data_IF_262029031031
#
_entry.id   IF_262029031031
#
_cell.length_a   1.000
_cell.length_b   1.000
_cell.length_c   1.000
_cell.angle_alpha   90.00
_cell.angle_beta   90.00
_cell.angle_gamma   90.00
#
_symmetry.space_group_name_H-M   'P 1'
#
loop_
_entity.id
_entity.type
_entity.pdbx_description
1 polymer ?
#
# COMPACT_ATOMS: atom_id res chain seq x y z
N UNK A 1 17.21 -4.98 12.79
CA UNK A 1 16.10 -4.04 12.61
C UNK A 1 15.70 -2.72 12.77
N UNK A 2 15.27 -2.07 11.80
CA UNK A 2 14.98 -0.71 11.59
C UNK A 2 13.46 -0.31 12.09
N UNK A 3 14.29 1.16 12.95
CA UNK A 3 12.79 1.79 12.95
C UNK A 3 11.71 2.31 12.35
N UNK A 4 10.96 2.15 11.93
CA UNK A 4 9.72 2.94 10.94
C UNK A 4 9.85 4.19 10.76
N UNK A 5 10.44 5.25 11.34
CA UNK A 5 11.49 6.51 11.23
C UNK A 5 12.82 6.34 9.76
N UNK A 6 13.40 5.72 10.36
CA UNK A 6 14.64 5.34 9.90
C UNK A 6 14.51 4.34 8.60
N UNK A 7 13.52 3.76 8.00
CA UNK A 7 12.51 2.90 7.15
C UNK A 7 12.20 4.60 6.07
N UNK A 8 11.36 5.21 6.83
CA UNK A 8 10.60 6.67 6.05
C UNK A 8 11.76 7.52 5.41
N UNK A 9 13.06 7.25 6.11
CA UNK A 9 14.20 8.20 5.03
C UNK A 9 14.26 7.22 3.91
N UNK A 10 14.35 5.77 4.26
CA UNK A 10 14.92 4.95 2.63
C UNK A 10 13.77 5.36 1.45
N UNK A 11 12.69 5.32 2.39
CA UNK A 11 11.44 5.60 0.99
C UNK A 11 11.57 6.90 0.97
N UNK A 12 12.06 8.03 1.48
CA UNK A 12 12.28 9.70 1.27
C UNK A 12 13.31 9.60 -0.12
N UNK A 13 14.37 8.65 0.24
CA UNK A 13 15.26 9.04 -1.18
C UNK A 13 14.43 8.69 -2.40
N UNK A 14 13.47 7.74 -3.07
CA UNK A 14 12.91 7.28 -3.90
C UNK A 14 11.96 8.36 -3.98
N UNK A 15 11.02 8.97 -3.21
CA UNK A 15 9.70 10.69 -3.86
C UNK A 15 11.03 11.40 -3.64
N UNK A 16 12.11 11.98 -3.42
CA UNK A 16 12.68 13.47 -3.71
C UNK A 16 13.65 13.18 -4.68
N UNK A 17 14.59 12.16 -4.56
CA UNK A 17 15.10 12.16 -5.78
C UNK A 17 14.95 10.97 -7.22
N UNK A 18 13.75 10.60 -7.03
CA UNK A 18 13.60 9.26 -7.68
C UNK A 18 14.94 7.90 -7.61
N UNK A 19 15.89 7.42 -6.36
CA UNK A 19 16.50 6.68 -6.16
C UNK A 19 16.01 5.26 -6.32
N UNK A 20 16.11 4.53 -6.60
CA UNK A 20 16.01 2.64 -6.43
C UNK A 20 15.82 1.93 -4.93
N UNK A 21 15.17 3.17 -3.86
CA UNK A 21 15.87 3.12 -2.69
C UNK A 21 14.57 1.92 -2.11
N UNK A 22 13.41 1.44 -3.19
CA UNK A 22 11.72 0.90 -2.54
C UNK A 22 12.30 -0.62 -2.30
N UNK A 23 13.21 -1.10 -3.22
CA UNK A 23 13.80 -2.49 -2.65
C UNK A 23 14.13 -2.67 -1.12
N UNK A 24 15.00 -1.58 -1.24
CA UNK A 24 15.42 -1.74 0.38
C UNK A 24 14.72 -1.73 1.27
N UNK A 25 13.84 -0.59 1.41
CA UNK A 25 12.59 -0.32 2.51
C UNK A 25 11.94 -1.90 2.33
N UNK A 26 11.39 -2.28 1.66
CA UNK A 26 10.66 -3.34 1.46
C UNK A 26 11.28 -4.72 2.72
N UNK A 27 12.11 -4.67 2.16
CA UNK A 27 13.07 -5.65 2.96
C UNK A 27 13.06 -5.10 3.93
N UNK A 28 12.97 -4.27 4.93
CA UNK A 28 13.98 -3.74 6.44
C UNK A 28 12.01 -3.92 6.85
N UNK A 29 10.70 -3.53 6.23
CA UNK A 29 9.48 -3.71 6.58
C UNK A 29 9.37 -5.29 6.95
N UNK A 30 10.07 -6.07 5.95
CA UNK A 30 9.02 -7.18 6.02
C UNK A 30 10.42 -7.78 7.28
N UNK A 31 11.79 -7.26 7.72
CA UNK A 31 12.24 -7.74 8.33
C UNK A 31 11.80 -7.91 9.64
N UNK A 32 11.38 -6.37 9.87
CA UNK A 32 10.23 -6.20 10.82
C UNK A 32 9.12 -6.66 11.29
N UNK A 33 8.64 -6.76 10.16
CA UNK A 33 7.15 -7.57 10.14
C UNK A 33 7.44 -9.10 10.66
N UNK A 34 8.79 -9.50 10.17
CA UNK A 34 9.14 -11.03 10.43
C UNK A 34 9.23 -11.39 12.38
N UNK A 35 10.10 -10.21 12.59
CA UNK A 35 10.47 -9.91 13.68
C UNK A 35 9.50 -9.48 14.99
N UNK A 36 8.48 -9.71 14.41
CA UNK A 36 6.96 -9.61 15.23
C UNK A 36 6.60 -8.35 15.79
N UNK A 37 7.31 -7.10 15.26
CA UNK A 37 6.68 -5.49 15.05
C UNK A 37 5.17 -5.71 13.79
N UNK A 38 4.34 -6.12 14.01
CA UNK A 38 2.71 -6.17 13.74
C UNK A 38 2.21 -5.18 13.26
N UNK A 39 2.78 -3.84 14.34
CA UNK A 39 1.97 -2.41 13.75
C UNK A 39 1.46 -2.09 12.78
N UNK A 40 -0.08 -1.68 12.85
CA UNK A 40 -0.82 -0.97 11.67
C UNK A 40 0.62 -0.04 10.67
N UNK A 41 1.10 0.65 10.89
CA UNK A 41 2.17 1.59 9.67
C UNK A 41 3.24 0.17 9.41
N UNK A 42 3.59 -0.52 9.71
CA UNK A 42 4.23 -1.80 8.77
C UNK A 42 3.56 -2.62 8.14
N UNK A 43 2.18 -2.54 8.17
CA UNK A 43 1.70 -3.67 7.51
C UNK A 43 1.08 -3.03 5.97
N UNK A 44 0.52 -1.62 6.25
CA UNK A 44 0.06 -0.78 5.62
C UNK A 44 1.20 -0.73 4.64
N UNK A 45 2.01 -0.19 5.00
CA UNK A 45 3.58 0.27 3.66
C UNK A 45 4.04 -1.25 3.34
N UNK A 46 4.07 -2.45 4.28
CA UNK A 46 4.70 -3.68 2.92
C UNK A 46 3.41 -4.39 2.39
N UNK A 47 2.22 -3.40 2.69
CA UNK A 47 1.24 -4.39 1.76
C UNK A 47 1.04 -3.45 0.58
N UNK A 48 1.49 -2.07 0.70
CA UNK A 48 1.89 -0.85 -0.36
C UNK A 48 2.57 -1.39 -1.74
N UNK A 49 4.03 -1.75 -0.83
CA UNK A 49 5.57 -1.98 -1.33
C UNK A 49 4.98 -3.69 -2.24
N UNK A 50 3.87 -4.08 -1.49
CA UNK A 50 4.01 -5.76 -2.22
C UNK A 50 3.48 -5.54 -3.41
N UNK A 51 2.25 -4.74 -3.36
CA UNK A 51 1.57 -4.18 -4.62
C UNK A 51 2.31 -3.88 -5.54
N UNK A 52 3.26 -2.72 -5.44
CA UNK A 52 3.96 -1.67 -6.31
C UNK A 52 4.54 -2.30 -6.62
N UNK A 53 5.34 -3.53 -6.12
CA UNK A 53 6.47 -4.64 -6.94
C UNK A 53 5.85 -5.30 -7.91
N UNK A 54 4.48 -5.61 -8.49
CA UNK A 54 4.18 -5.82 -9.29
C UNK A 54 2.74 -4.82 -9.99
N UNK A 55 3.28 -3.60 -9.53
CA UNK A 55 2.10 -2.89 -10.49
C UNK A 55 3.43 -2.16 -11.20
N UNK A 56 4.88 -1.84 -10.99
CA UNK A 56 5.58 -0.97 -11.77
C UNK A 56 6.93 -1.40 -12.03
N UNK A 57 7.60 -1.21 -12.73
CA UNK A 57 8.83 -1.45 -13.49
C UNK A 57 10.15 -1.80 -12.30
N UNK A 58 11.22 -2.89 -12.00
CA UNK A 58 11.89 -2.52 -11.13
C UNK A 58 13.35 -1.90 -11.43
N UNK A 59 13.66 -1.21 -12.09
CA UNK A 59 14.37 -0.65 -12.66
C UNK A 59 14.18 1.23 -12.72
N UNK A 60 12.80 1.27 -11.78
CA UNK A 60 12.19 2.71 -11.31
C UNK A 60 12.45 2.18 -10.36
N UNK A 61 11.83 1.30 -9.43
CA UNK A 61 11.74 1.30 -7.58
C UNK A 61 12.91 0.70 -7.26
N UNK A 62 13.63 -0.44 -7.56
CA UNK A 62 14.23 -1.03 -7.06
C UNK A 62 13.59 -2.17 -6.27
N UNK A 63 12.29 -1.85 -6.74
CA UNK A 63 11.66 -3.86 -6.25
C UNK A 63 12.26 -5.09 -7.42
N UNK A 64 13.20 -5.35 -7.11
CA UNK A 64 13.73 -6.24 -8.11
C UNK A 64 13.85 -7.45 -7.51
N UNK A 65 12.46 -8.35 -8.47
CA UNK A 65 11.74 -9.46 -8.28
C UNK A 65 11.84 -10.05 -7.15
N UNK A 66 11.52 -9.39 -5.83
CA UNK A 66 11.25 -9.94 -5.29
C UNK A 66 10.51 -11.15 -4.39
N UNK A 67 10.89 -12.49 -4.30
CA UNK A 67 10.27 -13.43 -4.50
C UNK A 67 9.22 -13.54 -3.51
N UNK A 68 7.81 -13.86 -4.30
CA UNK A 68 6.54 -13.85 -3.50
C UNK A 68 6.37 -12.78 -2.75
N UNK A 69 6.27 -11.00 -3.92
CA UNK A 69 5.43 -10.33 -3.46
C UNK A 69 3.76 -10.58 -3.53
N UNK A 70 3.14 -11.94 -4.34
CA UNK A 70 2.16 -11.57 -4.18
C UNK A 70 1.52 -12.90 -2.67
N UNK A 71 2.57 -13.61 -2.39
CA UNK A 71 1.68 -13.69 -0.86
C UNK A 71 2.19 -13.21 0.28
N UNK A 72 3.07 -12.31 0.09
CA UNK A 72 3.43 -11.24 0.60
C UNK A 72 1.94 -10.31 1.14
N UNK A 73 1.82 -10.00 -0.13
CA UNK A 73 0.41 -9.02 0.23
C UNK A 73 -0.67 -10.14 0.42
N UNK A 74 -0.97 -10.92 0.15
CA UNK A 74 -1.95 -12.09 0.47
C UNK A 74 -2.20 -11.95 2.12
N UNK A 75 -0.63 -12.55 2.86
CA UNK A 75 -0.51 -12.84 4.22
C UNK A 75 -1.09 -10.95 4.83
N UNK A 76 -0.52 -10.31 4.31
CA UNK A 76 -0.93 -8.94 4.98
C UNK A 76 -2.29 -8.38 4.70
N UNK A 77 -3.04 -9.10 3.82
CA UNK A 77 -4.76 -8.50 3.64
C UNK A 77 -5.25 -9.15 4.28
N UNK A 78 -4.81 -10.62 5.00
CA UNK A 78 -5.62 -11.71 5.83
C UNK A 78 -5.57 -11.25 7.34
N UNK A 79 -4.18 -10.78 7.94
CA UNK A 79 -3.87 -10.36 8.55
C UNK A 79 -4.92 -8.72 9.32
N UNK A 80 -4.76 -7.95 7.79
CA UNK A 80 -5.56 -6.51 7.79
C UNK A 80 -6.80 -6.82 7.88
N UNK A 81 -7.43 -7.42 7.58
CA UNK A 81 -9.05 -7.97 7.20
C UNK A 81 -9.27 -8.43 8.87
N UNK A 82 -8.66 -9.04 9.45
CA UNK A 82 -8.74 -9.73 10.97
C UNK A 82 -8.54 -8.36 11.62
N UNK A 83 -7.80 -7.18 11.95
CA UNK A 83 -7.25 -6.26 12.62
C UNK A 83 -7.95 -5.21 12.45
N UNK A 84 -8.13 -4.91 11.46
CA UNK A 84 -8.14 -3.86 11.05
C UNK A 84 -9.89 -3.50 10.20
N UNK A 85 -10.53 -3.98 10.40
CA UNK A 85 -11.87 -4.25 9.88
C UNK A 85 -12.55 -2.66 10.07
N UNK A 86 -12.49 -1.91 11.06
CA UNK A 86 -13.03 -0.84 11.26
C UNK A 86 -12.03 0.30 10.65
N UNK A 87 -10.90 0.37 9.97
CA UNK A 87 -10.35 1.09 9.83
C UNK A 87 -10.28 1.30 8.05
N UNK A 88 -10.40 3.16 8.01
CA UNK A 88 -11.11 3.25 6.91
C UNK A 88 -9.66 3.54 5.84
N UNK A 89 -8.72 3.74 6.18
CA UNK A 89 -7.66 4.04 5.38
C UNK A 89 -7.27 2.77 5.05
N UNK A 90 -7.02 1.86 5.56
CA UNK A 90 -6.84 0.34 4.85
C UNK A 90 -7.54 -0.27 3.93
N UNK A 91 -9.09 0.29 4.57
CA UNK A 91 -10.40 -0.34 3.63
C UNK A 91 -9.95 0.77 2.15
N UNK A 92 -9.87 2.21 2.27
CA UNK A 92 -9.49 2.62 1.09
C UNK A 92 -8.07 2.18 0.19
N UNK A 93 -6.94 1.70 0.96
CA UNK A 93 -6.06 1.72 0.34
C UNK A 93 -6.27 0.20 -0.37
N UNK A 94 -6.35 -0.67 0.46
CA UNK A 94 -6.70 -2.12 -0.37
C UNK A 94 -7.18 -2.09 -1.42
N UNK A 95 -8.76 -0.82 -1.45
CA UNK A 95 -9.60 -1.05 -2.13
C UNK A 95 -9.19 -0.24 -3.34
N UNK A 96 -8.38 0.84 -3.63
CA UNK A 96 -8.05 1.71 -4.21
C UNK A 96 -6.67 0.80 -5.03
N UNK A 97 -5.78 -0.03 -4.70
CA UNK A 97 -5.33 -0.76 -4.87
C UNK A 97 -5.73 -1.97 -6.07
N UNK A 98 -6.63 -3.14 -5.44
CA UNK A 98 -7.36 -3.85 -6.04
C UNK A 98 -8.22 -3.45 -7.00
N UNK A 99 -8.71 -1.72 -7.62
CA UNK A 99 -9.19 -1.27 -8.77
C UNK A 99 -8.37 -1.30 -9.79
N UNK A 100 -7.09 -0.48 -9.14
CA UNK A 100 -6.16 0.26 -10.31
C UNK A 100 -5.92 -1.21 -10.80
N UNK A 101 -5.26 -2.73 -10.28
CA UNK A 101 -4.06 -3.79 -11.12
C UNK A 101 -5.00 -5.03 -9.98
N UNK A 102 -5.69 -5.37 -9.76
CA UNK A 102 -6.35 -6.28 -9.21
C UNK A 102 -5.76 -7.44 -9.61
N UNK A 103 -4.95 -8.07 -10.70
CA UNK A 103 -3.80 -8.96 -10.79
C UNK A 103 -2.81 -8.85 -9.42
N UNK A 104 -2.70 -7.87 -9.40
CA UNK A 104 -1.19 -7.38 -8.26
C UNK A 104 -1.38 -7.96 -7.09
N UNK A 105 -2.45 -8.18 -6.73
CA UNK A 105 -3.36 -8.85 -5.07
C UNK A 105 -3.50 -9.77 -5.39
N UNK A 106 -3.26 -11.01 -6.14
CA UNK A 106 -3.61 -12.15 -6.47
C UNK A 106 -4.90 -12.52 -7.32
N UNK A 107 -5.98 -13.30 -7.17
CA UNK A 107 -6.92 -13.87 -8.56
C UNK A 107 -7.59 -12.62 -8.73
N UNK A 108 -7.70 -12.44 -9.90
CA UNK A 108 -7.94 -10.81 -10.46
C UNK A 108 -9.69 -10.83 -10.14
N UNK A 109 -10.58 -11.71 -10.38
CA UNK A 109 -11.91 -11.87 -9.84
C UNK A 109 -12.45 -11.03 -8.38
N UNK A 110 -11.38 -12.63 -7.73
CA UNK A 110 -12.14 -12.12 -6.52
C UNK A 110 -11.62 -10.76 -5.94
N UNK A 111 -10.50 -10.26 -6.00
CA UNK A 111 -9.73 -8.98 -5.80
C UNK A 111 -10.17 -7.60 -6.60
N UNK A 112 -11.16 -8.01 -7.66
CA UNK A 112 -12.09 -6.81 -8.23
C UNK A 112 -13.06 -7.12 -7.42
N UNK A 113 -13.93 -8.03 -6.73
CA UNK A 113 -14.80 -7.96 -5.49
C UNK A 113 -14.82 -7.31 -5.25
N UNK A 114 -13.58 -7.58 -3.89
CA UNK A 114 -13.04 -7.48 -3.11
C UNK A 114 -13.15 -5.71 -2.90
N UNK A 115 -12.04 -5.34 -3.79
CA UNK A 115 -11.70 -3.72 -4.27
C UNK A 115 -12.79 -2.86 -3.90
N UNK A 116 -13.88 -3.38 -5.00
CA UNK A 116 -15.40 -2.28 -5.09
C UNK A 116 -16.32 -2.31 -3.51
N UNK A 117 -15.92 -3.76 -2.88
CA UNK A 117 -16.48 -3.51 -1.38
C UNK A 117 -15.88 -2.87 -0.15
N UNK A 118 -14.88 -2.73 -0.49
CA UNK A 118 -13.85 -1.65 0.08
C UNK A 118 -13.73 -0.90 -0.13
N UNK A 119 -13.64 -0.25 -1.45
CA UNK A 119 -14.31 1.08 -1.83
C UNK A 119 -15.53 1.84 -1.76
N UNK A 120 -16.15 0.95 -1.46
CA UNK A 120 -17.80 1.17 -1.29
C UNK A 120 -18.37 1.26 0.20
N UNK A 121 -17.35 1.22 1.26
CA UNK A 121 -17.53 1.16 2.67
C UNK A 121 -16.94 2.95 3.16
N UNK A 122 -15.66 3.37 2.42
CA UNK A 122 -15.11 3.92 2.85
C UNK A 122 -15.86 5.29 1.94
N UNK A 123 -16.58 5.41 1.03
CA UNK A 123 -16.94 6.43 -0.33
C UNK A 123 -17.77 7.64 0.55
N UNK A 124 -17.84 7.46 1.76
CA UNK A 124 -18.75 8.31 2.64
C UNK A 124 -17.94 8.79 4.26
N UNK A 125 -16.38 8.33 4.05
CA UNK A 125 -15.91 8.77 5.22
C UNK A 125 -15.27 9.96 5.01
N UNK A 126 -15.14 10.83 6.10
CA UNK A 126 -15.29 12.07 6.37
C UNK A 126 -13.87 13.28 6.13
N UNK A 127 -13.21 11.84 5.78
CA UNK A 127 -10.94 12.28 6.32
C UNK A 127 -11.21 12.05 4.58
N UNK A 128 -11.86 11.22 3.75
CA UNK A 128 -11.64 11.38 2.13
C UNK A 128 -11.52 12.65 1.90
N UNK A 129 -10.70 12.73 1.06
CA UNK A 129 -9.81 14.36 0.53
C UNK A 129 -9.08 14.93 1.61
N UNK A 130 -8.48 14.43 2.25
CA UNK A 130 -7.98 14.76 3.50
C UNK A 130 -6.37 14.28 2.85
N UNK A 131 -5.29 14.80 2.20
CA UNK A 131 -4.29 14.00 1.67
C UNK A 131 -3.27 14.12 3.27
N UNK A 132 -3.54 15.28 3.90
CA UNK A 132 -2.72 15.47 5.54
C UNK A 132 -2.70 14.34 6.16
N UNK A 133 -3.36 12.71 5.93
CA UNK A 133 -3.22 11.50 6.89
C UNK A 133 -2.12 11.15 6.16
N UNK A 134 -1.93 11.03 5.09
CA UNK A 134 -0.86 10.22 4.59
C UNK A 134 0.68 11.11 4.47
N UNK A 135 0.86 12.28 4.95
CA UNK A 135 2.05 13.24 5.27
C UNK A 135 3.06 12.67 6.15
N UNK A 136 4.27 12.54 5.66
CA UNK A 136 5.47 11.77 6.26
C UNK A 136 5.40 10.45 6.58
N UNK A 137 4.74 9.77 5.81
CA UNK A 137 4.65 8.53 5.74
C UNK A 137 5.77 7.81 4.15
N UNK A 138 6.42 8.05 4.08
CA UNK A 138 7.19 7.91 2.72
C UNK A 138 6.43 7.79 1.48
N UNK A 139 6.90 6.75 1.22
CA UNK A 139 6.44 6.35 -0.59
C UNK A 139 5.26 6.27 -0.38
N UNK A 140 4.70 5.22 0.46
CA UNK A 140 3.14 5.10 0.99
C UNK A 140 2.43 6.35 1.01
N UNK A 141 2.98 7.00 1.93
CA UNK A 141 2.10 8.39 2.26
C UNK A 141 2.18 9.66 0.66
N UNK A 142 3.59 9.32 0.32
CA UNK A 142 3.71 10.09 -0.95
C UNK A 142 2.62 10.28 -2.08
N UNK A 143 2.62 8.54 -2.01
CA UNK A 143 1.11 7.95 -3.07
C UNK A 143 -0.42 8.36 -3.08
N UNK A 144 -0.19 7.86 -1.65
CA UNK A 144 -1.87 7.94 -0.95
C UNK A 144 -2.09 9.04 -1.27
N UNK A 145 -1.43 10.09 -1.00
CA UNK A 145 -1.54 11.60 -0.57
C UNK A 145 -1.80 12.58 -2.09
N UNK A 146 -1.21 12.21 -3.02
CA UNK A 146 -1.48 12.38 -4.44
C UNK A 146 -2.54 11.87 -4.85
N UNK A 147 -3.29 11.00 -5.08
CA UNK A 147 -4.26 10.12 -5.06
C UNK A 147 -5.63 10.55 -4.65
N UNK A 148 -5.35 10.89 -3.06
CA UNK A 148 -6.42 12.12 -2.59
C UNK A 148 -6.56 13.50 -3.25
N UNK A 149 -5.53 13.83 -3.44
CA UNK A 149 -5.09 15.49 -4.04
C UNK A 149 -5.82 15.58 -5.02
N UNK A 150 -5.86 14.81 -5.53
CA UNK A 150 -6.21 14.45 -7.56
C UNK A 150 -8.01 14.28 -7.64
N UNK A 151 -8.42 13.80 -6.48
CA UNK A 151 -9.54 14.28 -6.27
C UNK A 151 -10.35 12.79 -6.59
N UNK A 152 -9.92 11.63 -5.77
CA UNK A 152 -10.32 10.20 -5.86
C UNK A 152 -12.30 10.60 -6.30
N UNK A 153 -12.99 10.59 -7.27
CA UNK A 153 -14.13 11.10 -7.38
C UNK A 153 -15.10 9.66 -6.78
N UNK A 154 -14.36 8.75 -6.22
CA UNK A 154 -15.31 7.44 -6.06
C UNK A 154 -15.95 6.86 -7.59
N UNK A 155 -15.96 7.12 -8.63
CA UNK A 155 -15.85 7.30 -10.25
C UNK A 155 -15.08 5.79 -9.98
N UNK A 156 -15.64 4.32 -9.56
CA UNK A 156 -15.05 3.20 -10.29
C UNK A 156 -14.75 3.41 -11.22
N UNK A 157 -13.85 2.52 -12.06
CA UNK A 157 -13.57 2.36 -13.78
C UNK A 157 -14.83 1.78 -14.34
N UNK A 158 -15.42 2.46 -14.81
CA UNK A 158 -16.32 1.38 -15.94
C UNK A 158 -16.07 0.58 -16.55
N UNK A 159 -16.23 -1.10 -16.22
CA UNK A 159 -15.55 -1.65 -16.94
C UNK A 159 -16.65 -2.13 -17.56
#
# INVERSE_FOLDING_TARGET
MLSIDEITRIEDRYCQSGEQSLGEAFRELLHRWECGERDRETALRLLFLSWYASAEPDWLTGLTALPDAAAVFRRLSEHLDEELESDDEYHFVAGYMATLFPWCCGDEEEWTKRGRKHLTRVKSAPWIGAPMIFSGRGAYGHYFAHIVKQGWAGTLPKQ
#
